data_IF_444422496245
#
_entry.id   IF_444422496245
#
_cell.length_a   1.000
_cell.length_b   1.000
_cell.length_c   1.000
_cell.angle_alpha   90.00
_cell.angle_beta   90.00
_cell.angle_gamma   90.00
#
_symmetry.space_group_name_H-M   'P 1'
#
loop_
_entity.id
_entity.type
_entity.pdbx_description
1 polymer ?
#
# COMPACT_ATOMS: atom_id res chain seq x y z
N UNK A 1 -1.33 -4.48 -19.77
CA UNK A 1 -2.24 -4.29 -18.39
C UNK A 1 -1.48 -5.20 -17.59
N UNK A 2 -1.26 -4.86 -15.93
CA UNK A 2 -0.76 -5.46 -15.22
C UNK A 2 -1.06 -4.76 -13.69
N UNK A 3 -0.82 -5.43 -12.86
CA UNK A 3 -0.61 -4.61 -11.46
C UNK A 3 0.52 -3.61 -11.13
N UNK A 4 0.04 -2.02 -11.20
CA UNK A 4 0.66 -0.89 -11.06
C UNK A 4 -0.02 -0.49 -9.77
N UNK A 5 1.27 -0.31 -8.58
CA UNK A 5 1.11 0.05 -7.36
C UNK A 5 1.86 1.39 -7.15
N UNK A 6 0.89 2.23 -6.05
CA UNK A 6 1.81 3.21 -5.67
C UNK A 6 1.47 3.88 -4.23
N UNK A 7 2.54 4.33 -3.50
CA UNK A 7 2.17 4.90 -2.06
C UNK A 7 2.43 6.42 -2.82
N UNK A 8 1.74 7.48 -1.81
CA UNK A 8 2.29 8.58 -1.68
C UNK A 8 1.87 9.68 -0.84
N UNK A 9 2.43 10.84 -0.30
CA UNK A 9 2.27 11.76 1.01
C UNK A 9 1.37 12.51 0.22
N UNK A 10 0.85 13.44 0.71
CA UNK A 10 -0.11 14.64 0.95
C UNK A 10 -0.14 15.36 2.27
N UNK A 11 -0.03 16.29 2.41
CA UNK A 11 0.29 17.40 3.53
C UNK A 11 -1.50 17.26 3.91
N UNK A 12 -2.62 17.30 3.37
CA UNK A 12 -4.00 17.10 3.83
C UNK A 12 -4.40 15.71 5.03
N UNK A 13 -5.47 15.60 5.85
CA UNK A 13 -5.66 14.90 6.38
C UNK A 13 -6.69 14.35 5.55
N UNK A 14 -7.16 13.57 5.10
CA UNK A 14 -8.49 12.98 5.04
C UNK A 14 -9.57 12.53 5.14
N UNK A 15 -10.82 12.75 5.09
CA UNK A 15 -12.13 12.79 6.25
C UNK A 15 -12.28 11.24 6.59
N UNK A 16 -11.63 10.42 5.57
CA UNK A 16 -11.77 8.39 5.80
C UNK A 16 -10.47 8.27 5.27
N UNK A 17 -9.90 7.12 6.34
CA UNK A 17 -9.38 6.30 5.91
C UNK A 17 -8.93 5.85 4.88
N UNK A 18 -10.20 5.77 4.32
CA UNK A 18 -9.93 4.65 3.18
C UNK A 18 -11.42 5.62 1.80
N UNK A 19 -10.82 4.97 0.56
CA UNK A 19 -12.02 5.46 -0.71
C UNK A 19 -12.27 6.91 -0.59
N UNK A 20 -10.97 7.50 -0.19
CA UNK A 20 -10.76 9.45 -0.25
C UNK A 20 -10.40 9.51 -1.88
N UNK A 21 -10.79 10.95 -1.88
CA UNK A 21 -9.85 11.14 -2.95
C UNK A 21 -8.76 12.11 -2.79
N UNK A 22 -8.07 11.76 -3.74
CA UNK A 22 -6.54 12.79 -3.34
C UNK A 22 -5.89 13.35 -4.63
N UNK A 23 -5.73 14.50 -4.67
CA UNK A 23 -4.88 15.17 -5.78
C UNK A 23 -3.53 14.08 -5.74
N UNK A 24 -2.89 13.91 -6.78
CA UNK A 24 -1.65 13.20 -6.61
C UNK A 24 -0.42 13.75 -5.96
N UNK A 25 -0.42 13.66 -4.70
CA UNK A 25 1.06 14.30 -3.97
C UNK A 25 2.02 13.47 -4.52
N UNK A 26 3.12 14.25 -3.35
CA UNK A 26 4.66 13.22 -3.79
C UNK A 26 4.54 11.33 -3.47
N UNK A 27 5.20 11.18 -4.88
CA UNK A 27 5.21 9.90 -5.18
C UNK A 27 6.56 9.15 -4.57
N UNK A 28 6.15 8.54 -3.13
CA UNK A 28 6.96 7.75 -2.24
C UNK A 28 7.36 6.51 -2.47
N UNK A 29 6.98 6.28 -3.47
CA UNK A 29 7.36 4.53 -3.86
C UNK A 29 6.63 3.85 -4.92
N UNK A 30 6.75 3.26 -6.10
CA UNK A 30 6.36 2.51 -7.12
C UNK A 30 6.66 0.91 -7.39
N UNK A 31 5.32 0.14 -6.93
CA UNK A 31 5.58 -1.37 -7.25
C UNK A 31 5.45 -2.14 -8.60
N UNK A 32 6.08 -2.61 -9.07
CA UNK A 32 5.22 -3.36 -10.00
C UNK A 32 4.96 -4.74 -9.98
N UNK A 33 3.83 -5.42 -10.31
CA UNK A 33 3.26 -6.52 -10.02
C UNK A 33 4.08 -7.53 -8.47
N UNK A 34 3.73 -6.76 -7.78
CA UNK A 34 3.92 -7.33 -6.39
C UNK A 34 2.42 -7.93 -5.34
N UNK A 35 1.60 -8.93 -6.18
CA UNK A 35 0.61 -9.36 -5.64
C UNK A 35 0.68 -9.32 -4.20
N UNK A 36 1.61 -10.34 -3.39
CA UNK A 36 1.30 -10.25 -2.15
C UNK A 36 1.69 -9.09 -1.28
N UNK A 37 2.09 -8.17 -1.29
CA UNK A 37 2.22 -6.60 -0.89
C UNK A 37 0.87 -6.53 -1.26
N UNK A 38 0.18 -6.47 -2.45
CA UNK A 38 -1.41 -6.06 -2.40
C UNK A 38 -2.51 -6.23 -1.98
N UNK A 39 -2.36 -7.94 -1.81
CA UNK A 39 -3.12 -8.73 -1.48
C UNK A 39 -3.11 -8.04 0.63
N UNK A 40 -1.69 -7.73 1.13
CA UNK A 40 -1.65 -6.77 2.39
C UNK A 40 -2.36 -5.86 2.71
N UNK A 41 -2.19 -5.19 1.15
CA UNK A 41 -3.16 -3.85 1.13
C UNK A 41 -4.22 -4.00 1.15
N UNK A 42 -4.90 -5.10 0.37
CA UNK A 42 -6.42 -5.41 0.61
C UNK A 42 -6.74 -5.31 1.68
N UNK A 43 -6.50 -6.77 2.76
CA UNK A 43 -6.78 -7.01 3.85
C UNK A 43 -7.03 -6.20 4.87
N UNK A 44 -6.12 -4.95 4.68
CA UNK A 44 -5.70 -3.67 5.83
C UNK A 44 -6.86 -3.17 5.14
N UNK A 45 -7.22 -2.64 3.93
CA UNK A 45 -8.56 -2.18 3.25
C UNK A 45 -9.97 -2.54 3.41
N UNK A 46 -10.23 -3.70 3.61
CA UNK A 46 -11.21 -4.36 4.41
C UNK A 46 -11.63 -4.35 5.98
N UNK A 47 -10.50 -4.38 6.45
CA UNK A 47 -10.33 -4.19 7.86
C UNK A 47 -10.46 -2.70 8.61
N UNK A 48 -10.16 -1.72 7.56
CA UNK A 48 -10.79 -0.37 7.33
C UNK A 48 -12.32 -0.22 7.13
N UNK A 49 -12.92 -1.31 6.56
CA UNK A 49 -14.24 -1.23 6.32
C UNK A 49 -14.88 -0.91 4.79
N UNK A 50 -13.56 -1.35 3.75
CA UNK A 50 -13.98 -1.17 2.80
C UNK A 50 -14.35 -1.90 1.50
N UNK A 51 -15.23 -1.83 0.82
CA UNK A 51 -16.38 -2.34 0.34
C UNK A 51 -16.02 -2.34 -1.28
N UNK A 52 -15.02 -1.85 -1.80
CA UNK A 52 -15.09 -1.76 -3.08
C UNK A 52 -14.91 -3.43 -3.33
N UNK A 53 -15.00 -4.10 -4.32
CA UNK A 53 -15.01 -5.66 -4.63
C UNK A 53 -13.86 -5.86 -5.11
N UNK A 54 -13.42 -5.04 -6.30
CA UNK A 54 -11.69 -4.89 -6.86
C UNK A 54 -10.55 -4.57 -6.52
N UNK A 55 -10.60 -3.84 -5.05
CA UNK A 55 -9.81 -2.84 -4.39
C UNK A 55 -8.83 -2.72 -5.41
N UNK A 56 -9.55 -1.89 -6.45
CA UNK A 56 -8.95 -1.00 -7.91
C UNK A 56 -9.18 0.15 -7.83
N UNK A 57 -8.44 1.36 -7.97
CA UNK A 57 -8.06 2.72 -7.98
C UNK A 57 -8.74 3.16 -6.50
N UNK A 58 -8.63 2.96 -5.51
CA UNK A 58 -8.93 3.15 -4.16
C UNK A 58 -7.92 3.45 -3.34
N UNK A 59 -7.66 4.63 -2.56
CA UNK A 59 -7.87 4.72 -1.75
C UNK A 59 -7.17 4.31 -0.60
N UNK A 60 -6.13 3.99 0.07
CA UNK A 60 -5.80 3.36 1.46
C UNK A 60 -5.29 4.19 2.02
N UNK A 61 -4.90 4.85 3.42
CA UNK A 61 -4.18 5.36 4.24
C UNK A 61 -3.62 4.29 4.60
N UNK A 62 -2.26 4.37 5.05
CA UNK A 62 -1.28 4.04 5.94
C UNK A 62 -1.16 4.93 7.60
N UNK A 63 -0.90 4.46 8.39
CA UNK A 63 -0.84 4.95 9.41
C UNK A 63 0.64 4.22 10.09
N UNK A 64 1.06 5.12 11.34
CA UNK A 64 1.98 4.52 11.89
C UNK A 64 2.18 2.51 12.33
N UNK A 65 1.20 2.80 12.68
CA UNK A 65 0.83 1.42 13.21
C UNK A 65 0.60 -0.16 12.44
N UNK A 66 0.14 0.43 10.93
CA UNK A 66 -0.19 0.14 9.86
C UNK A 66 1.19 -0.91 9.18
N UNK A 67 2.52 0.14 8.84
CA UNK A 67 3.59 0.05 9.34
C UNK A 67 4.17 -1.08 9.83
N UNK A 68 4.29 -0.63 11.03
CA UNK A 68 4.65 -1.33 12.16
C UNK A 68 4.21 -3.04 11.70
N UNK A 69 2.92 -3.46 11.70
CA UNK A 69 2.14 -4.34 10.92
C UNK A 69 2.80 -4.90 9.68
N UNK A 70 2.91 -3.99 8.54
CA UNK A 70 3.49 -4.72 7.66
C UNK A 70 4.77 -4.61 7.20
N UNK A 71 5.65 -4.30 7.81
CA UNK A 71 7.03 -4.43 8.04
C UNK A 71 7.59 -5.44 8.86
N UNK A 72 7.16 -6.17 10.21
CA UNK A 72 6.48 -7.32 10.71
C UNK A 72 6.13 -8.43 9.89
N UNK A 73 5.37 -8.18 8.99
CA UNK A 73 4.71 -9.69 8.19
C UNK A 73 5.57 -9.60 6.78
N UNK A 74 6.65 -8.29 6.34
CA UNK A 74 7.42 -8.38 5.45
C UNK A 74 8.75 -8.89 6.05
N UNK A 75 8.98 -8.98 7.02
CA UNK A 75 10.37 -9.49 7.92
C UNK A 75 9.91 -10.77 8.19
N UNK A 76 9.05 -11.22 8.50
CA UNK A 76 8.84 -12.67 9.03
C UNK A 76 8.03 -13.43 7.49
N UNK A 77 8.34 -13.15 5.90
CA UNK A 77 7.93 -13.82 5.24
C UNK A 77 6.47 -14.11 5.01
N UNK A 78 5.32 -13.25 5.77
CA UNK A 78 3.85 -13.41 6.02
C UNK A 78 3.20 -12.69 5.22
N UNK A 79 3.31 -12.27 4.25
CA UNK A 79 2.67 -11.41 2.85
C UNK A 79 2.02 -12.78 2.46
N UNK A 80 0.55 -12.73 2.54
CA UNK A 80 -1.27 -13.27 2.18
C UNK A 80 -0.04 -13.51 0.52
N UNK A 81 -0.21 -15.17 -0.12
CA UNK A 81 -0.01 -15.64 -1.30
C UNK A 81 -1.50 -14.90 -1.99
N UNK A 82 -0.73 -14.14 -2.98
CA UNK A 82 -2.12 -13.47 -4.00
C UNK A 82 -1.82 -13.53 -5.11
N UNK A 83 -3.23 -13.38 -5.90
CA UNK A 83 -2.80 -13.84 -7.36
C UNK A 83 -4.21 -12.96 -7.84
N UNK A 84 -3.98 -12.81 -9.13
CA UNK A 84 -4.83 -12.35 -10.24
C UNK A 84 -3.99 -12.53 -11.70
N UNK A 85 -5.38 -12.31 -12.76
CA UNK A 85 -4.71 -12.48 -13.91
C UNK A 85 -3.67 -11.49 -14.66
N UNK A 86 -4.04 -10.46 -13.74
CA UNK A 86 -3.22 -9.24 -14.12
C UNK A 86 -1.58 -8.98 -13.30
N UNK A 87 -1.63 -9.58 -12.25
CA UNK A 87 -1.05 -9.46 -11.33
C UNK A 87 0.53 -9.46 -11.26
N UNK A 88 0.99 -10.79 -12.04
CA UNK A 88 2.30 -11.64 -12.29
C UNK A 88 2.55 -12.20 -10.49
N UNK A 89 3.55 -12.31 -10.26
CA UNK A 89 4.11 -13.00 -8.85
C UNK A 89 4.96 -12.09 -8.31
N UNK A 90 5.03 -12.48 -6.48
CA UNK A 90 6.09 -12.22 -5.64
C UNK A 90 7.06 -13.31 -5.99
N UNK A 91 8.39 -12.99 -6.33
CA UNK A 91 9.77 -13.75 -5.82
C UNK A 91 10.47 -13.58 -5.15
N UNK A 92 10.36 -12.35 -4.01
CA UNK A 92 10.76 -12.23 -2.96
C UNK A 92 12.05 -11.40 -2.99
N UNK A 93 12.03 -10.94 -4.54
CA UNK A 93 13.14 -9.91 -5.22
C UNK A 93 12.95 -8.53 -4.16
N UNK A 94 11.79 -8.44 -3.58
CA UNK A 94 10.92 -7.25 -3.56
C UNK A 94 11.06 -6.67 -1.71
N UNK A 95 12.18 -7.83 -1.22
CA UNK A 95 12.01 -7.91 0.57
C UNK A 95 12.45 -6.34 0.09
N UNK A 96 13.90 -5.93 -0.25
CA UNK A 96 14.64 -4.39 0.33
C UNK A 96 13.88 -3.66 -0.35
N UNK A 97 13.27 -3.84 -0.96
CA UNK A 97 12.22 -2.26 -1.42
C UNK A 97 10.90 -2.24 -0.89
N UNK A 98 10.23 -3.04 -0.04
CA UNK A 98 9.20 -2.84 0.58
C UNK A 98 9.59 -2.27 1.89
N UNK A 99 10.83 -2.44 2.46
CA UNK A 99 11.28 -2.37 3.49
C UNK A 99 12.05 -1.06 3.49
N UNK A 100 12.51 -0.34 2.51
CA UNK A 100 12.60 1.18 2.18
C UNK A 100 11.81 1.63 1.88
N UNK A 101 10.54 1.23 0.75
CA UNK A 101 9.18 1.82 1.24
C UNK A 101 8.85 2.39 3.32
N UNK A 102 8.46 1.22 3.63
CA UNK A 102 8.26 1.25 5.41
C UNK A 102 9.22 2.40 5.80
N UNK A 103 10.70 2.21 5.94
CA UNK A 103 11.22 3.63 5.61
C UNK A 103 11.04 5.37 5.34
N UNK A 104 10.92 5.42 4.29
CA UNK A 104 10.43 6.56 3.63
C UNK A 104 8.78 6.59 4.00
N UNK A 105 7.77 6.17 4.86
CA UNK A 105 6.61 6.11 4.51
C UNK A 105 6.42 7.39 6.33
N UNK A 106 7.50 6.03 6.88
CA UNK A 106 7.32 6.42 8.48
C UNK A 106 8.33 8.08 8.80
N UNK A 107 9.17 8.44 7.53
CA UNK A 107 9.26 9.72 7.75
C UNK A 107 8.27 10.87 7.46
N UNK A 108 7.73 10.07 6.53
CA UNK A 108 6.72 11.13 5.74
C UNK A 108 5.58 11.68 6.91
N UNK A 109 5.28 10.46 7.69
CA UNK A 109 4.11 10.87 9.10
C UNK A 109 4.78 11.26 10.31
N UNK A 110 6.03 10.96 10.05
CA UNK A 110 6.94 11.77 11.68
C UNK A 110 6.55 13.52 10.95
N UNK A 111 6.56 14.26 9.85
CA UNK A 111 6.95 15.06 9.24
C UNK A 111 5.42 15.52 9.05
N UNK A 112 4.20 14.69 9.47
CA UNK A 112 2.79 15.32 9.34
C UNK A 112 2.27 15.00 8.46
N UNK A 113 2.70 14.30 7.36
CA UNK A 113 2.11 13.83 5.95
C UNK A 113 1.43 12.79 6.53
N UNK A 114 0.06 12.89 5.45
CA UNK A 114 -0.90 11.51 5.15
C UNK A 114 -0.22 10.92 4.32
N UNK A 115 0.14 9.31 4.23
CA UNK A 115 0.53 8.63 3.32
C UNK A 115 -0.35 7.71 2.94
N UNK A 116 -0.48 7.19 1.79
CA UNK A 116 -1.66 6.29 1.18
C UNK A 116 -1.08 5.26 0.09
N UNK A 117 -1.81 4.36 -0.20
CA UNK A 117 -1.37 3.27 -0.89
C UNK A 117 -2.57 3.42 -1.80
N UNK A 118 -2.48 2.87 -3.17
CA UNK A 118 -3.30 2.99 -4.68
C UNK A 118 -2.72 1.62 -5.71
N UNK A 119 -3.31 1.14 -6.46
CA UNK A 119 -3.31 0.52 -7.50
C UNK A 119 -4.37 0.66 -8.75
N UNK A 120 -3.46 0.31 -9.52
CA UNK A 120 -4.46 0.06 -11.27
C UNK A 120 -3.60 -1.10 -12.08
N UNK A 121 -4.35 -1.99 -12.22
CA UNK A 121 -4.21 -3.45 -12.94
C UNK A 121 -5.37 -3.88 -14.09
#
# INVERSE_FOLDING_TARGET
>A
MGLDMYAFAIPETPAAPIDFEAETGSELHYWRKHPNLHGWMEALYRAKGGRNDDFNCVNLQLTADDLDRLETDIRSGNLPPTSGFFFGQSDGTELADDLAFVEKARAEIADGMTVFYTSWW
#
